data_IF_235861280937
#
_entry.id   IF_235861280937
#
_cell.length_a   1.000
_cell.length_b   1.000
_cell.length_c   1.000
_cell.angle_alpha   90.00
_cell.angle_beta   90.00
_cell.angle_gamma   90.00
#
_symmetry.space_group_name_H-M   'P 1'
#
loop_
_entity.id
_entity.type
_entity.pdbx_description
1 polymer ?
#
# COMPACT_ATOMS: atom_id res chain seq x y z
N UNK A 1 16.45 5.95 -22.27
CA UNK A 1 15.40 5.36 -21.49
C UNK A 1 14.27 6.14 -21.85
N UNK A 2 12.73 5.57 -21.00
CA UNK A 2 11.73 6.95 -21.13
C UNK A 2 11.03 6.84 -20.23
N UNK A 3 11.12 7.82 -19.50
CA UNK A 3 9.78 8.21 -18.32
C UNK A 3 9.17 7.71 -18.18
N UNK A 4 7.55 7.61 -17.44
CA UNK A 4 6.34 7.75 -17.74
C UNK A 4 5.74 8.89 -17.07
N UNK A 5 4.37 9.60 -17.85
CA UNK A 5 3.48 10.27 -16.96
C UNK A 5 2.27 9.41 -17.03
N UNK A 6 2.00 8.77 -15.36
CA UNK A 6 0.84 8.17 -15.41
C UNK A 6 -0.39 9.16 -15.07
N UNK A 7 -1.54 8.87 -15.70
CA UNK A 7 -2.78 9.64 -14.83
C UNK A 7 -3.55 8.50 -14.86
N UNK A 8 -4.11 8.34 -13.30
CA UNK A 8 -5.19 7.99 -12.96
C UNK A 8 -6.25 8.60 -11.95
N UNK A 9 -7.72 7.53 -11.81
CA UNK A 9 -8.63 7.94 -11.16
C UNK A 9 -9.62 6.56 -11.40
N UNK A 10 -9.47 5.59 -10.46
CA UNK A 10 -10.22 4.33 -10.19
C UNK A 10 -11.63 4.89 -9.61
N UNK A 11 -11.51 5.33 -8.86
CA UNK A 11 -12.77 5.64 -7.85
C UNK A 11 -13.60 6.13 -8.07
N UNK A 12 -13.63 6.77 -9.46
CA UNK A 12 -14.79 7.95 -10.21
C UNK A 12 -15.06 7.26 -11.25
N UNK A 13 -13.80 6.62 -12.04
CA UNK A 13 -13.93 7.06 -13.62
C UNK A 13 -13.84 7.88 -14.31
N UNK A 14 -13.56 9.12 -13.96
CA UNK A 14 -13.74 10.18 -15.06
C UNK A 14 -12.99 10.82 -15.66
N UNK A 15 -11.44 10.24 -15.99
CA UNK A 15 -10.69 10.73 -17.39
C UNK A 15 -11.67 10.98 -18.75
N UNK A 16 -11.43 11.88 -19.35
CA UNK A 16 -12.25 12.50 -20.18
C UNK A 16 -11.23 13.06 -21.10
N UNK A 17 -11.98 12.85 -22.22
CA UNK A 17 -11.29 13.54 -23.51
C UNK A 17 -10.63 15.12 -23.53
N UNK A 18 -11.38 15.69 -22.64
CA UNK A 18 -10.76 17.36 -22.60
C UNK A 18 -9.58 17.29 -21.52
N UNK A 19 -9.47 16.29 -20.48
CA UNK A 19 -8.59 16.16 -19.28
C UNK A 19 -7.10 15.68 -20.65
N UNK A 20 -7.35 14.58 -21.23
CA UNK A 20 -5.97 13.60 -21.83
C UNK A 20 -5.57 14.53 -23.18
N UNK A 21 -6.39 15.73 -23.72
CA UNK A 21 -6.03 16.85 -24.92
C UNK A 21 -5.34 18.15 -23.96
N UNK A 22 -5.99 18.28 -22.31
CA UNK A 22 -5.23 19.61 -21.73
C UNK A 22 -3.66 18.99 -21.07
N UNK A 23 -3.55 17.56 -21.06
CA UNK A 23 -2.20 17.26 -20.25
C UNK A 23 -1.61 17.01 -21.80
N UNK A 24 -1.96 16.37 -23.09
CA UNK A 24 -1.15 16.28 -24.45
C UNK A 24 -0.45 17.08 -24.66
N UNK A 25 -1.39 18.55 -24.67
CA UNK A 25 -0.94 20.25 -25.44
C UNK A 25 0.21 20.17 -24.17
N UNK A 26 0.51 20.31 -22.87
CA UNK A 26 1.22 20.74 -22.31
C UNK A 26 2.60 20.01 -22.42
N UNK A 27 2.19 18.37 -22.47
CA UNK A 27 3.24 17.26 -22.86
C UNK A 27 4.18 18.21 -24.12
N UNK A 28 3.48 18.32 -24.78
CA UNK A 28 3.89 18.73 -26.00
C UNK A 28 4.48 20.27 -26.13
N UNK A 29 4.13 20.78 -25.05
CA UNK A 29 4.62 22.35 -25.19
C UNK A 29 6.10 21.62 -24.36
N UNK A 30 6.08 21.16 -23.65
CA UNK A 30 7.13 21.02 -22.73
C UNK A 30 8.35 19.92 -23.05
N UNK A 31 8.38 19.13 -24.07
CA UNK A 31 9.00 18.42 -24.90
C UNK A 31 9.38 19.05 -25.92
N UNK A 32 8.46 19.80 -26.82
CA UNK A 32 8.99 20.45 -28.29
C UNK A 32 8.27 19.08 -28.78
N UNK A 33 7.86 17.87 -28.42
CA UNK A 33 7.32 16.36 -29.14
C UNK A 33 6.28 15.88 -28.94
N UNK A 34 5.28 16.22 -29.93
CA UNK A 34 3.48 15.18 -29.98
C UNK A 34 4.07 13.51 -29.40
N UNK A 35 3.76 13.64 -28.27
CA UNK A 35 3.32 12.28 -27.70
C UNK A 35 2.24 12.08 -27.42
N UNK A 36 1.78 11.10 -27.82
CA UNK A 36 0.59 10.10 -28.13
C UNK A 36 0.41 9.61 -26.70
N UNK A 37 -0.48 8.84 -25.93
CA UNK A 37 -1.06 8.70 -24.51
C UNK A 37 -1.67 7.30 -25.11
N UNK A 38 -1.15 6.57 -24.36
CA UNK A 38 -1.34 4.86 -24.62
C UNK A 38 -2.61 4.67 -23.32
N UNK A 39 -3.92 4.02 -23.46
CA UNK A 39 -5.17 3.92 -22.94
C UNK A 39 -4.64 2.67 -21.73
N UNK A 40 -4.77 2.57 -20.56
CA UNK A 40 -4.35 1.51 -19.92
C UNK A 40 -5.98 1.12 -19.10
N UNK A 41 -6.74 2.01 -18.87
CA UNK A 41 -7.58 1.47 -18.39
C UNK A 41 -8.70 2.69 -18.85
N UNK A 42 -10.26 2.09 -19.85
CA UNK A 42 -10.64 3.58 -20.44
C UNK A 42 -11.23 4.02 -19.20
N UNK A 43 -11.15 5.43 -18.88
CA UNK A 43 -11.74 6.49 -18.28
C UNK A 43 -10.85 6.66 -16.82
N UNK A 44 -9.74 5.38 -16.44
CA UNK A 44 -9.31 5.27 -15.46
C UNK A 44 -8.05 5.66 -15.40
N UNK A 45 -7.36 5.10 -16.63
CA UNK A 45 -5.53 5.20 -16.70
C UNK A 45 -5.59 5.56 -18.01
N UNK A 46 -4.31 6.30 -18.32
CA UNK A 46 -3.44 6.63 -19.47
C UNK A 46 -2.19 6.93 -18.90
N UNK A 47 -1.20 6.73 -19.92
CA UNK A 47 0.41 6.94 -19.83
C UNK A 47 0.75 7.63 -21.01
N UNK A 48 1.47 8.65 -20.82
CA UNK A 48 2.71 8.93 -21.97
C UNK A 48 3.93 8.56 -21.54
N UNK A 49 4.80 7.71 -22.73
CA UNK A 49 5.94 7.75 -22.62
C UNK A 49 7.03 8.98 -23.29
N UNK A 50 7.75 9.65 -22.06
CA UNK A 50 8.11 11.06 -22.27
C UNK A 50 9.90 10.88 -22.59
N UNK A 51 10.70 11.09 -23.38
CA UNK A 51 11.80 11.54 -23.37
C UNK A 51 12.64 11.63 -21.56
N UNK A 52 13.67 10.87 -21.52
CA UNK A 52 13.78 10.84 -20.18
C UNK A 52 14.46 12.30 -19.96
N UNK A 53 14.21 12.79 -18.33
CA UNK A 53 14.77 14.19 -18.27
C UNK A 53 14.62 15.40 -19.24
N UNK A 54 13.40 15.12 -20.08
CA UNK A 54 13.34 16.06 -20.97
C UNK A 54 11.92 16.80 -20.20
N UNK A 55 11.35 16.49 -19.14
CA UNK A 55 9.98 17.20 -18.88
C UNK A 55 10.57 18.69 -17.39
N UNK A 56 10.23 19.89 -17.68
CA UNK A 56 10.72 21.05 -17.09
C UNK A 56 9.86 21.10 -15.67
N UNK A 57 10.15 21.34 -14.85
CA UNK A 57 9.71 22.47 -13.47
C UNK A 57 8.31 22.65 -13.79
N UNK A 58 8.16 23.07 -15.02
CA UNK A 58 6.65 23.75 -15.27
C UNK A 58 5.43 23.25 -15.25
N UNK A 59 6.07 22.07 -15.96
CA UNK A 59 4.61 20.98 -16.64
C UNK A 59 4.21 19.95 -14.95
N UNK A 60 5.28 19.83 -13.94
CA UNK A 60 5.02 19.44 -12.93
C UNK A 60 4.47 20.06 -12.12
N UNK A 61 4.18 21.34 -12.25
CA UNK A 61 3.41 22.57 -11.48
C UNK A 61 2.17 22.37 -11.79
N UNK A 62 1.59 22.03 -13.32
CA UNK A 62 0.64 22.28 -14.01
C UNK A 62 -0.07 21.20 -13.90
N UNK A 63 0.62 19.82 -13.60
CA UNK A 63 0.25 18.57 -13.47
C UNK A 63 -0.32 18.42 -11.85
N UNK A 64 0.39 19.30 -10.71
CA UNK A 64 0.22 19.40 -9.32
C UNK A 64 -1.16 19.98 -9.22
N UNK A 65 -1.18 21.00 -10.06
CA UNK A 65 -2.65 22.10 -9.96
C UNK A 65 -3.83 21.21 -10.81
N UNK A 66 -3.40 20.70 -11.86
CA UNK A 66 -4.34 19.49 -11.94
C UNK A 66 -5.16 18.33 -11.39
N UNK A 67 -3.85 17.53 -11.20
CA UNK A 67 -4.45 17.02 -9.97
C UNK A 67 -5.42 17.40 -9.00
N UNK A 68 -4.94 18.73 -8.28
CA UNK A 68 -5.46 19.19 -7.46
C UNK A 68 -7.11 19.46 -7.61
N UNK A 69 -7.23 19.85 -8.37
CA UNK A 69 -8.75 20.73 -9.54
C UNK A 69 -9.33 19.49 -9.86
N UNK A 70 -9.37 18.27 -10.23
CA UNK A 70 -9.65 17.38 -11.09
C UNK A 70 -9.66 16.40 -9.92
N UNK A 71 -8.99 16.30 -9.19
CA UNK A 71 -8.84 14.73 -8.21
C UNK A 71 -8.62 13.59 -9.22
N UNK A 72 -7.28 14.10 -9.95
CA UNK A 72 -6.71 13.03 -10.49
C UNK A 72 -5.38 12.73 -10.18
N UNK A 73 -4.79 11.27 -9.70
CA UNK A 73 -3.61 11.02 -9.70
C UNK A 73 -2.89 11.19 -10.91
N UNK A 74 -1.43 12.23 -10.56
CA UNK A 74 -0.73 12.78 -11.79
C UNK A 74 0.66 12.23 -11.38
N UNK A 75 1.30 11.00 -11.71
CA UNK A 75 2.68 9.98 -11.32
C UNK A 75 3.55 10.41 -12.40
N UNK A 76 4.93 10.74 -11.76
CA UNK A 76 6.04 10.34 -12.80
C UNK A 76 6.70 9.33 -12.66
N UNK A 77 7.02 8.22 -13.31
CA UNK A 77 7.06 6.71 -13.24
C UNK A 77 8.66 7.03 -13.92
N UNK A 78 10.06 6.50 -13.46
CA UNK A 78 10.97 6.69 -13.92
C UNK A 78 11.75 5.53 -14.39
N UNK A 79 11.64 5.03 -15.46
CA UNK A 79 12.62 3.94 -16.15
C UNK A 79 13.30 3.02 -16.01
N UNK A 80 12.85 2.02 -15.25
CA UNK A 80 14.26 1.12 -14.16
C UNK A 80 13.66 0.05 -15.36
N UNK A 81 15.24 -0.63 -15.80
CA UNK A 81 15.03 -1.41 -17.43
C UNK A 81 14.03 -2.65 -17.15
N UNK A 82 13.77 -2.82 -16.04
CA UNK A 82 12.36 -3.83 -16.11
C UNK A 82 10.59 -2.52 -15.62
N UNK A 83 9.82 -2.64 -16.38
CA UNK A 83 8.77 -2.13 -15.44
C UNK A 83 8.39 -2.76 -14.35
N UNK A 84 7.66 -3.65 -15.43
CA UNK A 84 6.77 -4.62 -14.25
C UNK A 84 7.96 -5.60 -13.11
N UNK A 85 7.51 -5.40 -11.71
CA UNK A 85 8.18 -6.00 -10.69
C UNK A 85 8.00 -7.05 -10.02
N UNK A 86 9.31 -7.77 -9.73
CA UNK A 86 8.87 -9.08 -9.18
C UNK A 86 8.81 -9.38 -7.88
N UNK A 87 8.88 -8.26 -6.91
CA UNK A 87 8.38 -8.24 -5.53
C UNK A 87 7.60 -7.20 -5.62
N UNK A 88 6.40 -7.58 -4.51
CA UNK A 88 5.76 -6.67 -4.10
C UNK A 88 5.73 -6.87 -2.64
N UNK A 89 5.97 -5.85 -1.93
CA UNK A 89 5.59 -5.74 -0.34
C UNK A 89 4.75 -5.02 -0.05
N UNK A 90 3.72 -4.90 0.68
CA UNK A 90 2.67 -4.59 1.00
C UNK A 90 2.51 -4.31 2.67
N UNK A 91 1.94 -2.97 3.09
CA UNK A 91 1.42 -2.89 4.18
C UNK A 91 0.02 -3.89 4.28
N UNK A 92 -0.69 -4.07 5.54
CA UNK A 92 -2.01 -4.18 5.73
C UNK A 92 -2.85 -3.06 6.35
N UNK A 93 -2.60 -2.45 7.28
CA UNK A 93 -3.80 -1.58 7.91
C UNK A 93 -3.99 -0.33 7.41
N UNK A 94 -4.83 0.32 6.67
CA UNK A 94 -5.30 0.93 6.17
C UNK A 94 -4.62 1.23 4.83
N UNK A 95 -4.18 0.01 4.26
CA UNK A 95 -3.44 -0.19 2.84
C UNK A 95 -4.35 -1.50 2.02
N UNK A 96 -3.98 -2.49 2.36
CA UNK A 96 -4.95 -3.88 2.06
C UNK A 96 -6.18 -4.00 2.27
N UNK A 97 -6.38 -3.86 3.34
CA UNK A 97 -7.39 -3.45 4.35
C UNK A 97 -8.16 -2.27 4.67
N UNK A 98 -9.16 -1.78 4.56
CA UNK A 98 -9.78 -0.20 4.87
C UNK A 98 -9.26 0.46 6.47
N UNK A 99 -8.93 -1.18 7.31
CA UNK A 99 -9.52 -0.56 8.78
C UNK A 99 -7.89 -0.19 9.41
N UNK A 100 -8.05 -0.08 10.45
CA UNK A 100 -6.91 -0.18 11.38
C UNK A 100 -7.60 -1.48 12.56
N UNK A 101 -6.65 -2.46 12.34
CA UNK A 101 -7.03 -3.71 12.93
C UNK A 101 -7.35 -3.76 14.16
N UNK A 102 -6.46 -3.36 15.28
CA UNK A 102 -5.76 -3.24 16.46
C UNK A 102 -7.07 -2.43 17.45
N UNK A 103 -7.36 -1.25 16.23
CA UNK A 103 -8.67 -0.39 16.48
C UNK A 103 -9.83 -1.13 16.27
N UNK A 104 -9.92 -1.77 15.08
CA UNK A 104 -11.81 -2.47 15.38
C UNK A 104 -11.38 -3.85 16.16
N UNK A 105 -10.43 -4.10 16.82
CA UNK A 105 -10.63 -5.33 17.87
C UNK A 105 -11.01 -4.35 19.07
N UNK A 106 -10.53 -3.13 19.17
CA UNK A 106 -10.96 -2.44 20.42
C UNK A 106 -12.69 -1.62 20.14
N UNK A 107 -13.32 -1.94 19.30
CA UNK A 107 -14.20 -1.34 19.29
C UNK A 107 -15.43 -2.34 19.48
N UNK A 108 -14.70 -3.76 19.25
CA UNK A 108 -15.39 -4.87 19.46
C UNK A 108 -15.93 -5.22 21.21
N UNK A 109 -14.88 -4.96 21.49
CA UNK A 109 -14.67 -4.61 23.38
C UNK A 109 -15.36 -3.36 24.16
N UNK A 110 -15.93 -2.49 23.18
CA UNK A 110 -16.26 -1.36 23.85
C UNK A 110 -15.33 0.06 24.08
N UNK A 111 -14.00 -0.19 23.60
CA UNK A 111 -12.93 0.08 24.27
C UNK A 111 -12.00 1.11 23.05
N UNK A 112 -12.90 1.34 21.90
CA UNK A 112 -12.20 1.94 20.45
C UNK A 112 -11.66 3.73 21.02
N UNK A 113 -12.20 4.50 22.02
CA UNK A 113 -11.84 5.65 22.67
C UNK A 113 -10.23 5.35 23.51
N UNK A 114 -9.88 4.47 23.78
CA UNK A 114 -8.51 4.21 24.35
C UNK A 114 -7.69 3.88 23.62
N UNK A 115 -7.93 3.10 22.94
CA UNK A 115 -7.32 2.56 22.08
C UNK A 115 -6.74 3.91 20.93
N UNK A 116 -7.74 4.69 20.27
CA UNK A 116 -7.44 4.95 19.30
C UNK A 116 -6.47 6.38 19.68
N UNK A 117 -7.04 6.54 20.51
CA UNK A 117 -6.19 8.08 21.65
C UNK A 117 -4.32 7.37 21.66
N UNK A 118 -4.68 6.57 22.32
CA UNK A 118 -2.13 5.80 21.64
C UNK A 118 -2.29 5.63 20.73
N UNK A 119 -2.99 5.25 19.86
CA UNK A 119 -2.93 5.42 18.24
C UNK A 119 -2.66 6.26 17.59
N UNK A 120 -3.21 7.53 18.33
CA UNK A 120 -2.99 9.15 17.66
C UNK A 120 -1.87 9.20 18.17
N UNK A 121 -1.27 8.99 19.43
CA UNK A 121 0.23 9.77 19.59
C UNK A 121 1.15 8.77 19.42
N UNK A 122 1.15 7.53 19.28
CA UNK A 122 1.91 7.05 18.23
C UNK A 122 2.49 7.26 17.72
N UNK A 123 1.28 7.69 15.85
CA UNK A 123 1.37 8.20 14.97
C UNK A 123 1.89 9.50 14.95
N UNK A 124 1.44 10.29 15.35
CA UNK A 124 2.44 11.82 15.94
C UNK A 124 3.97 11.29 16.61
N UNK A 125 4.13 10.05 16.86
CA UNK A 125 5.70 10.59 17.06
C UNK A 125 5.50 11.04 18.71
N UNK A 126 4.73 10.95 19.38
CA UNK A 126 4.84 11.06 21.06
C UNK A 126 4.73 10.01 21.85
N UNK A 127 4.73 8.62 21.20
CA UNK A 127 4.62 7.37 22.27
C UNK A 127 6.17 6.49 21.22
N UNK A 128 7.00 5.84 21.72
CA UNK A 128 7.69 4.74 21.40
C UNK A 128 6.55 3.58 20.88
N UNK A 129 6.84 3.47 19.98
CA UNK A 129 6.22 2.29 18.75
C UNK A 129 5.72 0.86 19.43
N UNK A 130 6.94 0.39 19.92
CA UNK A 130 6.53 -0.85 20.59
C UNK A 130 5.87 -0.76 22.38
N UNK A 131 6.02 0.41 22.79
CA UNK A 131 5.47 0.44 23.74
C UNK A 131 4.06 0.91 23.69
N UNK A 132 3.22 1.57 22.70
CA UNK A 132 2.08 1.98 22.36
C UNK A 132 1.23 0.64 21.38
N UNK A 133 2.27 -0.32 20.85
CA UNK A 133 1.56 -1.31 20.45
C UNK A 133 0.94 -2.47 21.77
N UNK A 134 1.99 -2.60 22.71
CA UNK A 134 1.96 -2.87 24.42
C UNK A 134 0.90 -3.10 24.96
N UNK A 135 0.91 -1.40 24.75
CA UNK A 135 -0.40 -0.63 25.75
C UNK A 135 -1.46 -1.13 25.39
N UNK A 136 -2.09 -0.97 24.04
CA UNK A 136 -3.13 -0.88 23.58
C UNK A 136 -3.60 -2.66 23.45
N UNK A 137 -2.47 -3.51 23.27
CA UNK A 137 -2.72 -4.91 23.57
C UNK A 137 -3.52 -5.49 24.95
N UNK A 138 -2.64 -4.51 25.69
CA UNK A 138 -3.06 -4.89 27.29
C UNK A 138 -4.43 -5.01 27.24
N UNK A 139 -5.52 -4.16 26.77
CA UNK A 139 -6.77 -3.63 27.02
C UNK A 139 -7.18 -4.89 26.31
N UNK A 140 -6.72 -5.66 25.40
CA UNK A 140 -7.51 -7.01 24.97
C UNK A 140 -7.27 -8.32 26.42
N UNK A 141 -6.78 -8.18 26.86
CA UNK A 141 -6.66 -9.16 28.17
C UNK A 141 -8.07 -9.16 28.66
N UNK A 142 -8.15 -10.93 28.44
CA UNK A 142 -9.15 -11.60 29.31
C UNK A 142 -10.68 -11.73 28.22
N UNK A 143 -10.42 -11.17 27.56
CA UNK A 143 -11.35 -11.29 26.03
C UNK A 143 -10.55 -12.58 25.29
N UNK A 144 -12.42 -13.42 24.97
CA UNK A 144 -12.28 -14.44 23.86
C UNK A 144 -12.09 -14.38 22.70
N UNK A 145 -11.07 -15.29 22.16
CA UNK A 145 -10.78 -15.25 20.77
C UNK A 145 -11.57 -14.65 19.68
N UNK A 146 -12.94 -15.21 19.73
CA UNK A 146 -14.06 -15.46 18.72
C UNK A 146 -14.20 -13.66 18.67
N UNK A 147 -13.49 -12.43 19.20
CA UNK A 147 -13.35 -10.97 18.66
C UNK A 147 -12.21 -11.37 17.72
N UNK A 148 -11.75 -12.02 17.41
CA UNK A 148 -10.08 -12.60 16.24
C UNK A 148 -11.39 -12.73 15.01
N UNK A 149 -12.05 -14.03 15.24
CA UNK A 149 -12.99 -14.44 14.21
C UNK A 149 -13.77 -13.93 13.70
N UNK A 150 -14.50 -12.84 14.28
CA UNK A 150 -15.18 -11.94 13.44
C UNK A 150 -14.89 -10.92 13.29
N UNK A 151 -13.40 -10.37 13.64
CA UNK A 151 -12.56 -9.32 13.06
C UNK A 151 -12.45 -9.86 11.22
N UNK A 152 -11.95 -10.71 11.13
CA UNK A 152 -12.06 -11.75 9.68
C UNK A 152 -12.79 -11.68 8.70
N UNK A 153 -14.24 -12.08 10.01
CA UNK A 153 -15.24 -11.93 8.62
C UNK A 153 -15.99 -10.54 8.14
N UNK A 154 -15.31 -9.35 9.27
CA UNK A 154 -16.08 -8.16 9.00
C UNK A 154 -14.77 -7.06 8.24
N UNK A 155 -13.99 -7.62 7.86
CA UNK A 155 -12.60 -6.82 7.27
C UNK A 155 -12.60 -6.52 5.95
N UNK A 156 -13.67 -5.35 5.75
CA UNK A 156 -12.96 -4.78 4.34
C UNK A 156 -11.85 -4.48 3.36
N UNK A 157 -11.16 -5.55 2.38
CA UNK A 157 -10.32 -5.38 1.41
C UNK A 157 -10.18 -4.48 0.75
N UNK A 158 -9.71 -3.19 0.07
CA UNK A 158 -9.51 -2.71 -0.92
C UNK A 158 -9.43 -2.29 -1.91
N UNK A 159 -10.31 -1.91 -2.76
CA UNK A 159 -10.77 -2.07 -4.38
C UNK A 159 -9.10 -2.50 -4.80
N UNK A 160 -8.78 -3.58 -5.85
CA UNK A 160 -8.11 -3.87 -6.80
C UNK A 160 -6.76 -5.06 -5.86
N UNK A 161 -7.19 -4.72 -4.43
CA UNK A 161 -5.89 -5.90 -3.74
C UNK A 161 -5.86 -7.37 -4.08
N UNK A 162 -7.21 -7.65 -4.47
CA UNK A 162 -7.02 -9.16 -5.41
C UNK A 162 -6.87 -9.26 -6.58
N UNK A 163 -6.67 -8.59 -7.40
CA UNK A 163 -6.52 -8.17 -8.54
C UNK A 163 -5.05 -8.02 -9.04
N UNK A 164 -4.66 -7.01 -7.68
CA UNK A 164 -3.06 -6.70 -7.67
C UNK A 164 -2.52 -7.78 -7.06
N UNK A 165 -2.40 -9.00 -6.25
CA UNK A 165 -1.62 -9.90 -6.03
C UNK A 165 -1.86 -11.08 -7.09
N UNK A 166 -3.10 -11.30 -7.14
CA UNK A 166 -3.18 -12.03 -8.13
C UNK A 166 -2.22 -12.05 -9.64
N UNK A 167 -2.53 -11.06 -10.39
CA UNK A 167 -1.88 -10.44 -11.39
C UNK A 167 -0.29 -10.50 -10.94
N UNK A 168 -0.12 -10.13 -10.17
CA UNK A 168 1.60 -10.06 -9.68
C UNK A 168 1.87 -11.60 -9.63
N UNK A 169 1.37 -12.28 -8.68
CA UNK A 169 1.29 -14.15 -8.89
C UNK A 169 1.64 -14.80 -9.91
N UNK A 170 0.50 -14.24 -10.93
CA UNK A 170 0.61 -14.96 -12.04
C UNK A 170 1.75 -14.71 -12.93
N UNK A 171 1.96 -13.45 -13.20
CA UNK A 171 3.58 -12.96 -13.73
C UNK A 171 4.53 -13.00 -13.24
N UNK A 172 4.54 -14.59 -11.88
CA UNK A 172 5.83 -14.88 -11.14
C UNK A 172 6.54 -13.81 -9.97
N UNK A 173 6.00 -13.15 -10.01
CA UNK A 173 6.17 -11.79 -8.53
C UNK A 173 5.92 -12.65 -7.22
N UNK A 174 6.78 -12.41 -6.48
CA UNK A 174 6.59 -12.45 -5.10
C UNK A 174 6.22 -11.57 -4.23
N UNK A 175 4.74 -11.96 -3.82
CA UNK A 175 4.02 -10.57 -3.25
C UNK A 175 3.94 -11.07 -1.52
N UNK A 176 4.43 -10.11 -0.79
CA UNK A 176 4.73 -10.29 0.68
C UNK A 176 3.68 -9.32 1.63
N UNK A 177 3.04 -9.80 2.43
CA UNK A 177 2.21 -8.52 3.35
C UNK A 177 2.81 -8.47 4.62
N UNK A 178 3.32 -7.36 5.10
CA UNK A 178 4.05 -7.39 6.05
C UNK A 178 3.38 -6.02 7.19
N UNK A 179 3.18 -6.55 8.30
CA UNK A 179 2.02 -5.34 9.28
C UNK A 179 2.77 -5.60 10.60
N UNK A 180 2.22 -4.36 11.44
CA UNK A 180 2.24 -3.88 12.85
C UNK A 180 1.78 -4.71 13.74
N UNK A 181 0.18 -5.06 12.89
CA UNK A 181 -0.86 -5.94 13.26
C UNK A 181 -0.57 -7.61 13.25
N UNK A 182 -1.59 -7.74 13.49
CA UNK A 182 -1.39 -9.87 13.71
C UNK A 182 -1.23 -10.50 12.90
N UNK A 183 -0.86 -11.99 13.44
CA UNK A 183 -0.60 -13.03 12.57
C UNK A 183 -1.87 -13.78 12.14
N UNK A 184 -3.04 -13.87 12.82
CA UNK A 184 -4.79 -14.32 12.67
C UNK A 184 -5.01 -13.46 11.73
N UNK A 185 -4.48 -12.05 11.06
CA UNK A 185 -5.73 -11.50 10.21
C UNK A 185 -4.52 -11.25 8.92
N UNK A 186 -3.34 -11.82 9.20
CA UNK A 186 -2.63 -11.93 7.84
C UNK A 186 -2.66 -12.55 7.23
N UNK A 187 -2.41 -13.84 7.58
CA UNK A 187 -3.01 -15.38 7.60
C UNK A 187 -3.70 -15.41 6.79
N UNK A 188 -5.36 -15.22 7.33
CA UNK A 188 -6.28 -15.06 6.93
C UNK A 188 -6.36 -14.28 5.35
N UNK A 189 -5.80 -13.34 5.48
CA UNK A 189 -5.76 -12.37 4.13
C UNK A 189 -4.81 -13.27 2.81
N UNK A 190 -3.98 -14.22 3.72
CA UNK A 190 -2.82 -14.80 2.91
C UNK A 190 -3.62 -15.65 1.69
N UNK A 191 -4.57 -15.91 2.62
CA UNK A 191 -5.36 -17.41 1.87
C UNK A 191 -6.34 -16.72 1.26
N UNK A 192 -6.97 -15.34 1.43
CA UNK A 192 -8.33 -14.80 0.30
C UNK A 192 -7.81 -14.44 -0.69
N UNK A 193 -6.46 -13.64 0.06
CA UNK A 193 -5.50 -12.61 -1.59
C UNK A 193 -4.96 -13.52 -2.16
N UNK A 194 -4.49 -14.78 -1.86
CA UNK A 194 -3.35 -15.68 -2.40
C UNK A 194 -2.24 -14.86 -2.40
N UNK A 195 -1.74 -14.15 -1.28
CA UNK A 195 -0.13 -13.79 -0.83
C UNK A 195 0.71 -15.07 -0.85
N UNK A 196 1.91 -14.80 -1.17
CA UNK A 196 2.87 -15.83 -1.26
C UNK A 196 3.48 -15.77 -0.02
N UNK A 197 3.55 -14.49 1.14
CA UNK A 197 4.24 -14.85 2.17
C UNK A 197 3.92 -13.40 3.31
N UNK A 198 3.46 -13.85 4.35
CA UNK A 198 3.07 -12.70 5.58
C UNK A 198 4.01 -12.77 6.92
N UNK A 199 4.03 -11.59 6.72
CA UNK A 199 4.61 -11.18 8.19
C UNK A 199 3.96 -10.14 9.41
N UNK A 200 3.45 -10.60 10.57
CA UNK A 200 3.28 -9.68 11.79
C UNK A 200 3.39 -10.26 12.99
N UNK A 201 3.34 -9.31 13.84
CA UNK A 201 3.39 -9.70 15.67
C UNK A 201 1.78 -10.66 15.57
N UNK A 202 2.03 -11.87 17.09
CA UNK A 202 1.23 -12.71 17.53
C UNK A 202 1.04 -12.32 18.90
N UNK A 203 -0.33 -12.67 18.90
CA UNK A 203 -1.13 -12.13 20.08
C UNK A 203 -1.05 -13.38 20.98
N UNK A 204 -0.70 -13.36 21.97
CA UNK A 204 -0.61 -14.89 23.28
C UNK A 204 -1.51 -14.85 23.97
N UNK A 205 -2.27 -15.83 23.36
CA UNK A 205 -3.66 -16.83 24.26
C UNK A 205 -3.03 -17.81 24.70
N UNK A 206 -4.16 -17.99 25.41
CA UNK A 206 -3.82 -18.85 26.69
C UNK A 206 -5.13 -20.40 26.93
N UNK A 207 -5.33 -20.99 27.00
CA UNK A 207 -6.61 -21.85 27.45
C UNK A 207 -6.83 -21.68 28.40
N UNK A 208 -8.32 -21.33 28.93
CA UNK A 208 -8.48 -21.75 30.30
C UNK A 208 -9.32 -23.05 30.55
N UNK A 209 -9.31 -23.21 31.90
CA UNK A 209 -9.70 -24.59 33.01
C UNK A 209 -11.36 -25.06 31.79
N UNK A 210 -11.82 -23.87 31.62
CA UNK A 210 -12.73 -23.63 30.60
C UNK A 210 -13.58 -24.85 28.95
N UNK A 211 -11.94 -24.87 28.55
CA UNK A 211 -11.43 -25.39 27.61
C UNK A 211 -11.78 -23.73 26.65
N UNK A 212 -11.67 -22.68 26.88
CA UNK A 212 -11.90 -21.51 26.03
C UNK A 212 -10.76 -20.69 26.37
N UNK A 213 -10.24 -20.42 24.73
CA UNK A 213 -9.18 -19.22 24.68
C UNK A 213 -9.35 -18.40 24.82
N UNK A 214 -8.22 -17.10 25.82
CA UNK A 214 -8.78 -15.93 25.85
C UNK A 214 -6.96 -15.79 25.32
N UNK A 215 -7.81 -13.98 24.94
CA UNK A 215 -6.27 -13.19 24.81
C UNK A 215 -5.47 -12.46 26.13
N UNK A 216 -3.98 -12.92 26.40
CA UNK A 216 -3.15 -12.63 27.67
C UNK A 216 -3.40 -11.31 27.91
N UNK A 217 -3.18 -10.52 26.93
CA UNK A 217 -3.33 -8.88 26.59
C UNK A 217 -1.37 -8.76 26.49
N UNK A 218 -0.60 -10.23 25.72
CA UNK A 218 0.82 -9.57 25.23
C UNK A 218 0.58 -10.44 24.04
N UNK A 219 1.90 -9.51 23.68
CA UNK A 219 2.65 -10.44 22.20
C UNK A 219 3.35 -11.16 22.78
N UNK A 220 3.86 -11.92 21.84
CA UNK A 220 4.93 -12.76 21.45
C UNK A 220 6.23 -12.15 21.11
N UNK A 221 7.01 -12.06 21.37
CA UNK A 221 8.51 -12.02 20.72
C UNK A 221 8.80 -12.90 19.46
N UNK A 222 9.85 -12.45 18.49
CA UNK A 222 9.93 -11.18 18.54
C UNK A 222 9.06 -10.10 17.67
N UNK A 223 8.72 -8.85 18.25
CA UNK A 223 8.15 -7.80 17.82
C UNK A 223 8.46 -7.55 16.93
N UNK A 224 7.53 -7.15 15.52
CA UNK A 224 8.35 -5.93 14.60
C UNK A 224 8.29 -4.82 14.69
N UNK A 225 9.65 -4.16 14.74
CA UNK A 225 9.83 -2.93 15.03
C UNK A 225 9.32 -2.48 13.49
N UNK A 226 9.85 -0.67 13.89
CA UNK A 226 9.87 -0.02 12.81
C UNK A 226 10.74 -0.16 11.21
N UNK A 227 11.57 -1.07 11.71
CA UNK A 227 12.42 -1.24 10.74
C UNK A 227 11.86 -3.05 9.88
N UNK A 228 11.38 -3.53 10.62
CA UNK A 228 10.92 -4.91 10.18
C UNK A 228 10.32 -5.35 8.68
N UNK A 229 9.85 -3.97 8.32
CA UNK A 229 9.34 -4.21 6.51
C UNK A 229 10.45 -3.62 6.04
N UNK A 230 11.40 -2.69 6.36
CA UNK A 230 12.60 -2.66 5.56
C UNK A 230 13.42 -4.33 5.38
N UNK A 231 13.77 -4.77 6.37
CA UNK A 231 14.10 -6.07 6.74
C UNK A 231 13.71 -7.33 5.89
N UNK A 232 12.16 -6.90 6.15
CA UNK A 232 12.15 -8.36 5.12
C UNK A 232 11.69 -7.94 3.71
N UNK A 233 11.90 -6.78 2.97
CA UNK A 233 11.86 -6.45 1.81
C UNK A 233 13.37 -7.15 1.43
N UNK A 234 14.53 -6.56 2.37
CA UNK A 234 16.09 -7.03 1.69
C UNK A 234 16.17 -8.40 1.76
N UNK A 235 15.35 -9.12 3.12
CA UNK A 235 15.55 -10.72 3.34
C UNK A 235 15.03 -11.29 2.01
N UNK A 236 13.81 -10.91 1.39
CA UNK A 236 13.11 -11.62 0.19
C UNK A 236 14.14 -11.29 -0.94
N UNK A 237 14.76 -9.93 -1.42
CA UNK A 237 15.08 -9.44 -2.60
C UNK A 237 16.60 -10.37 -1.99
N UNK A 238 17.63 -10.76 -1.13
CA UNK A 238 18.38 -11.74 -0.95
C UNK A 238 18.34 -13.21 -1.28
N UNK A 239 16.84 -13.55 -0.88
CA UNK A 239 16.51 -14.98 -0.63
C UNK A 239 16.47 -15.68 -2.24
N UNK A 240 15.72 -14.33 -3.03
CA UNK A 240 15.36 -14.68 -4.16
C UNK A 240 15.85 -14.09 -5.22
N UNK A 241 17.09 -13.75 -5.05
CA UNK A 241 18.20 -13.39 -5.90
C UNK A 241 17.66 -11.76 -6.90
N UNK A 242 17.22 -11.23 -5.78
CA UNK A 242 15.92 -10.11 -7.24
C UNK A 242 16.41 -9.16 -7.26
N UNK A 243 16.76 -8.20 -8.35
CA UNK A 243 17.49 -6.84 -8.02
C UNK A 243 16.37 -5.50 -7.14
N UNK A 244 16.96 -5.11 -6.56
CA UNK A 244 16.33 -4.18 -6.01
C UNK A 244 15.50 -3.06 -7.09
N UNK A 245 16.07 -2.69 -8.48
CA UNK A 245 15.07 -2.39 -9.31
C UNK A 245 14.23 -2.94 -9.60
N UNK A 246 13.60 -4.73 -9.04
CA UNK A 246 12.51 -5.29 -9.61
C UNK A 246 11.43 -5.17 -8.49
N UNK A 247 11.79 -4.32 -7.60
CA UNK A 247 10.57 -4.23 -6.07
C UNK A 247 9.73 -2.93 -6.44
N UNK A 248 8.52 -3.25 -5.84
CA UNK A 248 7.49 -1.91 -5.87
C UNK A 248 7.08 -2.65 -4.04
N UNK A 249 6.71 -1.07 -3.47
CA UNK A 249 6.24 -1.23 -1.93
C UNK A 249 5.24 -0.27 -2.00
N UNK A 250 4.64 -0.40 -1.17
CA UNK A 250 3.06 0.43 -0.72
C UNK A 250 2.84 0.02 0.71
N UNK A 251 2.35 1.35 1.32
CA UNK A 251 1.80 1.61 2.55
C UNK A 251 0.99 2.99 2.34
N UNK A 252 0.62 3.52 3.96
CA UNK A 252 -0.04 4.70 4.27
C UNK A 252 1.11 5.87 5.21
N UNK A 253 1.56 4.99 5.85
CA UNK A 253 2.31 5.69 7.03
C UNK A 253 3.53 6.08 7.42
N UNK A 254 3.59 6.43 8.58
CA UNK A 254 5.06 6.79 8.65
C UNK A 254 5.78 5.80 8.91
N UNK A 255 5.17 4.61 9.27
CA UNK A 255 5.79 3.11 9.92
C UNK A 255 6.41 2.45 8.37
N UNK A 256 5.88 2.88 7.27
CA UNK A 256 6.26 1.97 5.78
C UNK A 256 7.59 3.29 5.49
N UNK A 257 7.72 4.37 5.57
CA UNK A 257 9.04 5.34 5.01
C UNK A 257 10.20 4.70 5.32
N UNK A 258 10.81 4.03 5.51
CA UNK A 258 12.53 2.83 5.26
C UNK A 258 11.65 2.08 4.24
N UNK A 259 10.59 1.12 4.03
CA UNK A 259 10.22 0.16 3.27
C UNK A 259 9.94 1.18 2.05
N UNK A 260 9.82 2.47 1.87
CA UNK A 260 9.09 2.82 0.69
C UNK A 260 9.90 3.30 0.01
N UNK A 261 11.37 4.21 1.01
CA UNK A 261 12.22 4.68 0.67
C UNK A 261 13.45 3.79 -0.30
N UNK A 262 13.63 2.46 0.53
CA UNK A 262 14.05 1.54 0.05
C UNK A 262 13.65 0.72 -1.23
N UNK A 263 12.50 0.94 -1.85
CA UNK A 263 11.92 0.29 -2.73
C UNK A 263 12.50 0.68 -4.62
N UNK A 264 12.32 -0.01 -5.49
CA UNK A 264 12.27 0.85 -6.93
C UNK A 264 11.12 1.70 -6.89
N UNK A 265 9.99 1.39 -6.74
CA UNK A 265 8.53 2.24 -6.74
C UNK A 265 8.13 2.05 -5.31
N UNK A 266 8.28 3.27 -4.48
CA UNK A 266 7.72 3.50 -3.28
C UNK A 266 6.35 4.15 -3.48
N UNK A 267 5.24 3.22 -3.19
CA UNK A 267 3.75 4.07 -3.52
C UNK A 267 3.18 4.22 -2.18
N UNK A 268 2.86 5.47 -1.71
CA UNK A 268 1.65 5.99 -0.68
C UNK A 268 0.66 6.07 -1.14
N UNK A 269 -0.12 4.80 -0.59
CA UNK A 269 -1.84 4.98 -0.79
C UNK A 269 -2.39 5.81 0.29
N UNK A 270 -3.43 6.32 -0.44
CA UNK A 270 -4.22 7.51 0.63
C UNK A 270 -3.00 7.60 1.50
N UNK A 271 -1.92 7.97 1.79
CA UNK A 271 -0.82 8.09 2.99
C UNK A 271 -1.28 9.32 3.29
N UNK A 272 -0.37 9.49 4.32
CA UNK A 272 -0.63 10.76 5.39
C UNK A 272 0.62 11.83 5.32
N UNK A 273 0.87 12.70 4.93
CA UNK A 273 2.04 13.72 5.09
C UNK A 273 3.32 13.02 5.07
N UNK A 274 4.11 12.40 5.96
CA UNK A 274 5.19 12.01 5.98
C UNK A 274 5.73 11.25 5.38
N UNK A 275 4.61 10.06 4.54
CA UNK A 275 4.52 8.97 3.45
C UNK A 275 4.69 9.90 2.34
N UNK A 276 4.53 10.40 2.21
CA UNK A 276 3.75 11.07 0.67
C UNK A 276 5.50 12.39 -0.10
N UNK A 277 5.81 12.81 1.56
CA UNK A 277 7.00 13.36 0.97
C UNK A 277 8.39 12.38 0.58
N UNK A 278 8.44 11.22 0.94
CA UNK A 278 8.99 10.22 0.39
C UNK A 278 8.73 8.99 -0.53
N UNK A 279 7.70 8.85 -1.02
CA UNK A 279 6.62 8.21 -1.97
C UNK A 279 7.10 8.85 -3.62
N UNK A 280 7.34 7.74 -4.46
CA UNK A 280 7.94 7.58 -5.11
C UNK A 280 6.12 8.12 -6.45
N UNK A 281 5.03 7.46 -6.21
CA UNK A 281 3.54 7.59 -6.58
C UNK A 281 2.94 7.93 -5.38
N UNK A 282 1.78 8.64 -5.68
CA UNK A 282 0.45 8.74 -4.75
C UNK A 282 -0.36 8.27 -5.53
N UNK A 283 -1.39 7.34 -4.54
CA UNK A 283 -2.77 7.03 -5.17
C UNK A 283 -3.72 7.80 -4.52
N UNK A 284 -4.17 8.59 -4.39
CA UNK A 284 -5.44 9.30 -3.59
C UNK A 284 -6.24 9.33 -3.76
N UNK A 285 -6.67 9.07 -5.42
CA UNK A 285 -8.15 8.69 -6.10
C UNK A 285 -8.29 7.19 -6.97
N UNK A 286 -6.79 6.94 -6.98
CA UNK A 286 -7.24 5.57 -7.36
C UNK A 286 -6.87 4.56 -6.58
N UNK A 287 -7.56 3.62 -6.29
CA UNK A 287 -7.74 2.35 -5.88
C UNK A 287 -6.33 1.24 -6.05
N UNK A 288 -5.99 0.16 -6.18
CA UNK A 288 -4.92 -0.34 -5.44
C UNK A 288 -4.65 -1.23 -6.84
N UNK A 289 -5.31 -1.23 -7.70
CA UNK A 289 -4.99 -1.01 -9.27
C UNK A 289 -3.71 0.05 -9.76
N UNK A 290 -3.79 0.98 -9.15
CA UNK A 290 -2.71 2.30 -9.48
C UNK A 290 -1.21 1.41 -9.48
N UNK A 291 -1.12 0.72 -8.29
CA UNK A 291 -0.40 -0.24 -8.84
C UNK A 291 0.51 -0.98 -10.09
N UNK A 292 -0.78 -1.37 -10.62
CA UNK A 292 -0.63 -2.29 -11.88
C UNK A 292 -0.01 -1.67 -12.94
N UNK A 293 -1.15 -0.29 -12.95
CA UNK A 293 -0.68 0.59 -14.01
C UNK A 293 0.36 1.06 -14.28
N UNK A 294 1.11 1.78 -12.63
CA UNK A 294 2.16 2.39 -12.76
C UNK A 294 3.49 1.20 -13.47
N UNK A 295 3.46 0.23 -13.21
CA UNK A 295 3.87 -1.09 -14.07
C UNK A 295 4.00 -1.53 -15.54
N UNK A 296 2.37 -0.67 -15.91
CA UNK A 296 2.61 -0.68 -17.56
C UNK A 296 1.38 -1.23 -17.56
N UNK A 297 0.76 -2.19 -16.73
CA UNK A 297 -0.39 -3.63 -17.10
C UNK A 297 -1.46 -2.27 -17.30
N UNK A 298 -2.37 -3.17 -18.66
CA UNK A 298 -3.40 -2.29 -18.69
C UNK A 298 -4.53 -3.46 -18.46
N UNK A 299 -5.84 -3.01 -18.14
CA UNK A 299 -7.39 -3.91 -18.10
C UNK A 299 -7.22 -5.23 -19.05
N UNK A 300 -6.41 -5.23 -19.83
CA UNK A 300 -6.31 -6.59 -20.60
C UNK A 300 -5.65 -7.35 -19.71
N UNK A 301 -4.42 -6.91 -18.65
CA UNK A 301 -3.41 -7.61 -18.86
C UNK A 301 -3.94 -8.43 -17.15
N UNK A 302 -5.43 -7.77 -16.84
CA UNK A 302 -5.46 -7.63 -15.29
C UNK A 302 -6.40 -8.80 -14.83
N UNK A 303 -6.12 -9.93 -13.52
CA UNK A 303 -6.44 -11.21 -13.70
C UNK A 303 -7.21 -10.87 -12.51
N UNK A 304 -8.56 -11.52 -12.98
CA UNK A 304 -10.08 -10.99 -11.68
C UNK A 304 -9.74 -12.69 -10.99
#
# INVERSE_FOLDING_TARGET
MKDYLLISNTKQSKISNNHLDFISAHIEKSTNEKIFYKELSFRKAYEWALPSNNYDLKLKNILTDFQSKHGIDCNFIKNTAKRKKKLLLADMDSTIIKEESLDELARQIGKEKEVSYITNEAMNGRLDFKKALLDRVSILKGHSTDILETLKKNININDGAKELVKTMNVNGSITVLVSGGFTFLTEHLKDVLDFTYTHANRLQIIERETKKFELTGKVEGPILDKNAKLKYLNDYIKKYDISHKDTICVGDGANDIEMIKNASIGVSFSGKTALNKVADIHLNNTNLLGLLYSQGYADSDIIN
#
